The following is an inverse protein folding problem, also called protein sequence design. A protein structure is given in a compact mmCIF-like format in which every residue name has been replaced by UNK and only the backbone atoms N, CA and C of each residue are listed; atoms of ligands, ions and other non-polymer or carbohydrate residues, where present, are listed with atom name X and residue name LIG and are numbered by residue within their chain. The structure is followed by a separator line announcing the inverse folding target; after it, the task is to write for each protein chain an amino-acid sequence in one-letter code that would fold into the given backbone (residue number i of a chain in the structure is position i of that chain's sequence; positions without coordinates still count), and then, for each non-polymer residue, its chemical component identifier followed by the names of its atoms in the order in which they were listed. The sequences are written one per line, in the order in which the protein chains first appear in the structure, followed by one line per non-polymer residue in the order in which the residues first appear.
data_IF_610997221521
#
_entry.id   IF_610997221521
#
_cell.length_a   1.000
_cell.length_b   1.000
_cell.length_c   1.000
_cell.angle_alpha   90.00
_cell.angle_beta   90.00
_cell.angle_gamma   90.00
#
_symmetry.space_group_name_H-M   'P 1'
#
loop_
_entity.id
_entity.type
_entity.pdbx_description
1 polymer ?
#
# COMPACT_ATOMS: atom_id res chain seq x y z
N UNK A 1 18.31 -7.93 -5.04
CA UNK A 1 17.91 -6.54 -5.31
C UNK A 1 18.49 -5.12 -4.58
N UNK A 2 19.29 -4.46 -5.45
CA UNK A 2 19.60 -3.28 -4.42
C UNK A 2 18.65 -2.12 -4.35
N UNK A 3 18.68 -1.18 -4.04
CA UNK A 3 17.45 -0.07 -4.00
C UNK A 3 17.60 0.11 -5.15
N UNK A 4 18.51 0.43 -6.19
CA UNK A 4 18.48 1.19 -7.61
C UNK A 4 17.74 -0.27 -8.91
N UNK A 5 18.26 -1.04 -8.04
CA UNK A 5 17.55 -2.18 -9.08
C UNK A 5 15.87 -2.50 -8.53
N UNK A 6 15.37 -2.05 -7.43
CA UNK A 6 13.75 -2.00 -7.18
C UNK A 6 13.13 -1.00 -7.76
N UNK A 7 13.88 0.32 -7.78
CA UNK A 7 13.63 1.62 -8.59
C UNK A 7 13.19 1.46 -9.82
N UNK A 8 14.40 0.92 -10.52
CA UNK A 8 14.50 0.66 -11.65
C UNK A 8 13.41 -0.38 -12.27
N UNK A 9 13.47 -1.48 -11.60
CA UNK A 9 12.24 -2.73 -11.75
C UNK A 9 10.78 -1.80 -12.14
N UNK A 10 10.48 -1.14 -10.68
CA UNK A 10 9.05 -0.65 -10.67
C UNK A 10 8.91 0.34 -11.83
N UNK A 11 10.08 1.03 -12.04
CA UNK A 11 9.85 2.26 -13.24
C UNK A 11 9.58 1.24 -14.58
N UNK A 12 9.96 0.15 -15.00
CA UNK A 12 10.13 -0.59 -16.08
C UNK A 12 8.80 -1.60 -16.30
N UNK A 13 8.32 -1.78 -15.09
CA UNK A 13 7.41 -2.55 -14.99
C UNK A 13 5.98 -1.61 -15.25
N UNK A 14 6.00 -0.32 -14.65
CA UNK A 14 4.95 0.61 -14.97
C UNK A 14 5.18 1.02 -16.39
N UNK A 15 6.14 0.63 -17.22
CA UNK A 15 6.24 1.20 -18.59
C UNK A 15 6.67 3.09 -18.56
N UNK A 16 7.18 3.45 -17.34
CA UNK A 16 7.61 5.16 -17.02
C UNK A 16 9.22 5.08 -17.92
N UNK A 17 9.29 6.26 -18.36
CA UNK A 17 10.70 6.81 -19.02
C UNK A 17 10.67 7.33 -17.81
N UNK A 18 12.25 7.31 -17.18
CA UNK A 18 13.11 7.85 -16.36
C UNK A 18 13.05 9.33 -16.06
N UNK A 19 12.41 9.97 -16.97
CA UNK A 19 12.04 11.85 -17.06
C UNK A 19 10.93 12.36 -16.73
N UNK A 20 9.98 11.17 -16.78
CA UNK A 20 8.64 11.63 -15.89
C UNK A 20 8.71 10.95 -14.66
N UNK A 21 9.58 9.78 -13.86
CA UNK A 21 9.53 9.64 -12.65
C UNK A 21 10.13 10.68 -11.66
N UNK A 22 11.51 11.52 -12.85
CA UNK A 22 12.28 12.31 -12.14
C UNK A 22 11.59 13.48 -12.06
N UNK A 23 10.73 13.92 -13.11
CA UNK A 23 9.57 15.33 -12.63
C UNK A 23 8.53 15.31 -11.68
N UNK A 24 7.95 13.78 -11.54
CA UNK A 24 6.90 13.65 -10.34
C UNK A 24 7.47 13.66 -8.56
N UNK A 25 9.04 13.06 -9.27
CA UNK A 25 9.40 13.06 -7.37
C UNK A 25 10.42 14.68 -7.00
N UNK A 26 10.57 15.02 -8.45
CA UNK A 26 10.89 16.73 -7.88
C UNK A 26 12.75 16.71 -7.84
N UNK A 27 13.39 15.74 -9.10
CA UNK A 27 14.45 15.47 -8.97
C UNK A 27 14.95 15.46 -10.71
N UNK A 28 16.42 15.68 -11.02
CA UNK A 28 16.88 15.53 -12.37
C UNK A 28 16.53 14.39 -13.09
N UNK A 29 16.69 14.25 -14.01
CA UNK A 29 16.51 12.99 -14.46
C UNK A 29 17.91 11.91 -14.57
N UNK A 30 19.02 12.66 -14.74
CA UNK A 30 20.20 12.48 -14.30
C UNK A 30 20.67 11.94 -12.90
N UNK A 31 19.79 12.45 -11.88
CA UNK A 31 19.93 11.76 -10.12
C UNK A 31 19.33 10.54 -10.19
N UNK A 32 17.85 10.65 -10.89
CA UNK A 32 17.15 9.37 -11.18
C UNK A 32 17.88 7.92 -11.36
N UNK A 33 18.48 8.42 -12.83
CA UNK A 33 19.53 7.72 -13.25
C UNK A 33 20.83 7.35 -12.38
N UNK A 34 21.12 8.37 -11.43
CA UNK A 34 22.04 7.50 -10.90
C UNK A 34 21.86 6.81 -9.31
N UNK A 35 20.73 6.86 -8.82
CA UNK A 35 19.78 5.95 -7.91
C UNK A 35 19.44 4.58 -8.43
N UNK A 36 18.78 4.56 -9.98
CA UNK A 36 18.83 3.28 -10.46
C UNK A 36 19.96 2.44 -11.15
N UNK A 37 21.24 3.28 -10.56
CA UNK A 37 22.32 2.69 -11.12
C UNK A 37 23.27 2.47 -9.60
N UNK A 38 22.39 2.99 -8.52
CA UNK A 38 23.57 2.31 -7.47
C UNK A 38 24.85 3.66 -6.92
N UNK A 39 24.91 4.00 -8.23
CA UNK A 39 25.78 5.51 -8.12
C UNK A 39 25.78 6.65 -7.23
N UNK A 40 24.27 6.75 -6.51
CA UNK A 40 24.09 8.11 -5.36
C UNK A 40 22.92 7.43 -4.83
N UNK A 41 22.46 7.47 -3.50
CA UNK A 41 21.24 7.36 -2.65
C UNK A 41 20.74 8.21 -2.82
N UNK A 42 18.97 8.20 -2.47
CA UNK A 42 17.97 9.19 -2.39
C UNK A 42 18.35 9.34 -0.96
N UNK A 43 18.13 10.93 -0.78
CA UNK A 43 18.04 11.45 0.60
C UNK A 43 16.46 10.77 1.40
N UNK A 44 16.27 11.00 2.65
CA UNK A 44 14.68 10.36 2.76
C UNK A 44 13.67 11.06 2.90
N UNK A 45 14.03 12.56 2.03
CA UNK A 45 12.48 12.73 1.82
C UNK A 45 12.19 12.26 -0.14
N UNK A 46 13.53 12.25 -0.87
CA UNK A 46 12.96 11.42 -1.71
C UNK A 46 12.87 10.20 -1.77
N UNK A 47 13.30 9.18 -0.85
CA UNK A 47 12.97 8.01 -0.71
C UNK A 47 11.54 7.83 -0.39
N UNK A 48 10.84 8.82 0.28
CA UNK A 48 9.52 9.03 0.76
C UNK A 48 8.52 8.81 -0.72
N UNK A 49 9.09 9.78 -1.48
CA UNK A 49 7.83 10.66 -2.74
C UNK A 49 8.80 9.03 -3.61
N UNK A 50 9.07 8.29 -3.68
CA UNK A 50 9.47 7.46 -4.55
C UNK A 50 8.98 5.82 -4.25
N UNK A 51 8.24 5.90 -2.97
CA UNK A 51 7.29 5.18 -2.61
C UNK A 51 5.98 5.20 -2.63
N UNK A 52 5.99 6.81 -2.21
CA UNK A 52 4.20 6.95 -2.46
C UNK A 52 4.07 6.87 -4.20
N UNK A 53 5.00 7.48 -5.02
CA UNK A 53 4.69 7.29 -6.54
C UNK A 53 4.20 5.89 -6.91
N UNK A 54 4.90 4.85 -6.67
CA UNK A 54 4.59 3.76 -6.49
C UNK A 54 3.85 2.91 -5.86
N UNK A 55 3.28 3.21 -4.95
CA UNK A 55 2.58 3.06 -3.98
C UNK A 55 3.21 1.57 -3.23
N UNK A 56 4.15 1.52 -2.16
CA UNK A 56 4.81 0.82 -1.63
C UNK A 56 5.51 1.11 -0.89
N UNK A 57 5.95 0.41 0.54
CA UNK A 57 6.96 1.15 1.48
C UNK A 57 8.01 1.20 0.90
N UNK A 58 8.98 1.93 2.08
CA UNK A 58 10.08 2.03 2.26
C UNK A 58 11.33 0.97 2.86
N UNK A 59 11.15 -0.54 3.25
CA UNK A 59 10.90 -1.42 3.71
C UNK A 59 11.38 -2.29 2.24
N UNK A 60 10.42 -2.10 1.11
CA UNK A 60 9.90 -3.01 -0.04
C UNK A 60 11.38 -2.48 -0.53
N UNK A 61 11.65 -0.90 -0.95
CA UNK A 61 12.65 -0.57 -1.80
C UNK A 61 14.10 -0.65 -0.89
N UNK A 62 14.20 -0.37 0.24
CA UNK A 62 15.19 -0.72 0.99
C UNK A 62 16.07 -1.93 0.89
N UNK A 63 14.77 -3.52 0.76
CA UNK A 63 14.76 -4.54 0.59
C UNK A 63 14.51 -5.21 1.92
N UNK A 64 14.05 -5.04 2.65
CA UNK A 64 13.68 -5.49 3.84
C UNK A 64 12.68 -6.57 4.05
N UNK A 65 11.96 -6.41 2.76
CA UNK A 65 10.74 -7.30 2.43
C UNK A 65 10.80 -7.58 0.92
N UNK A 66 10.10 -8.45 0.15
CA UNK A 66 9.56 -8.70 -0.92
C UNK A 66 8.36 -8.12 -1.23
N UNK A 67 7.28 -7.88 -0.27
CA UNK A 67 6.19 -7.46 -0.33
C UNK A 67 6.29 -5.74 -0.37
N UNK A 68 6.07 -5.39 -1.66
CA UNK A 68 5.62 -4.08 -2.21
C UNK A 68 5.14 -2.77 -1.39
N UNK A 69 3.44 -3.45 -0.91
CA UNK A 69 2.98 -2.55 0.08
C UNK A 69 3.22 -3.08 1.77
N UNK A 70 3.75 -2.14 2.65
CA UNK A 70 3.31 -2.29 3.59
C UNK A 70 1.68 -3.39 3.56
N UNK A 71 2.05 -4.43 3.79
CA UNK A 71 0.76 -5.12 4.70
C UNK A 71 0.50 -3.91 6.33
N UNK A 72 -0.62 -3.13 5.91
CA UNK A 72 -1.40 -2.93 6.68
C UNK A 72 -2.24 -3.89 6.72
N UNK A 73 -2.08 -5.26 7.19
CA UNK A 73 -3.04 -5.70 8.01
C UNK A 73 -3.07 -4.73 9.05
N UNK A 74 -4.58 -3.78 8.70
CA UNK A 74 -4.40 -3.18 9.55
C UNK A 74 -5.10 -4.03 11.38
N UNK A 75 -4.06 -3.13 11.73
CA UNK A 75 -4.06 -4.37 13.10
C UNK A 75 -5.31 -3.61 13.93
N UNK A 76 -6.61 -4.28 14.05
CA UNK A 76 -7.30 -4.14 14.93
C UNK A 76 -7.94 -2.57 15.35
N UNK A 77 -8.28 -2.45 13.91
CA UNK A 77 -9.46 -1.36 14.15
C UNK A 77 -10.69 -2.28 13.55
N UNK A 78 -11.33 -1.81 14.36
CA UNK A 78 -13.19 -2.70 13.91
C UNK A 78 -14.34 -2.71 12.19
N UNK A 79 -13.37 -2.07 11.46
CA UNK A 79 -14.47 -1.59 10.24
C UNK A 79 -14.14 -1.64 9.01
N UNK A 80 -13.22 -2.51 7.94
CA UNK A 80 -13.26 -2.33 6.99
C UNK A 80 -12.70 -3.74 6.53
N UNK A 81 -12.77 -4.20 5.52
CA UNK A 81 -12.83 -5.11 4.83
C UNK A 81 -13.97 -6.48 4.32
N UNK A 82 -14.85 -6.26 4.68
CA UNK A 82 -15.90 -7.31 4.31
C UNK A 82 -16.99 -7.19 3.70
N UNK A 83 -17.44 -5.87 3.79
CA UNK A 83 -19.03 -5.01 3.10
C UNK A 83 -18.54 -4.11 1.74
N UNK A 84 -17.49 -4.53 1.38
CA UNK A 84 -17.91 -4.06 -0.16
C UNK A 84 -17.71 -5.70 -1.15
N UNK A 85 -18.95 -6.29 -1.01
CA UNK A 85 -18.80 -7.20 -2.20
C UNK A 85 -19.71 -7.05 -3.60
N UNK A 86 -20.75 -5.75 -2.98
CA UNK A 86 -21.57 -5.30 -3.85
C UNK A 86 -22.10 -3.79 -3.62
N UNK A 87 -21.74 -2.56 -3.00
CA UNK A 87 -22.64 -1.98 -2.41
C UNK A 87 -21.61 -0.39 -2.81
N UNK A 88 -23.14 0.40 -3.57
CA UNK A 88 -22.44 2.00 -4.09
C UNK A 88 -22.49 2.61 -2.81
N UNK A 89 -20.81 2.79 -3.08
CA UNK A 89 -20.94 4.06 -1.96
C UNK A 89 -20.37 3.57 -0.57
N UNK A 90 -19.92 4.81 0.40
CA UNK A 90 -19.85 4.39 1.96
C UNK A 90 -20.66 3.74 2.55
N UNK A 91 -20.48 2.59 3.55
CA UNK A 91 -21.80 2.27 4.52
C UNK A 91 -22.42 3.30 5.24
N UNK A 92 -23.80 3.68 5.11
CA UNK A 92 -24.55 4.45 6.08
C UNK A 92 -24.63 3.85 7.26
N UNK A 93 -24.74 5.10 8.32
CA UNK A 93 -24.78 5.13 9.71
C UNK A 93 -26.08 3.43 10.31
N UNK A 94 -26.93 3.62 9.66
CA UNK A 94 -28.22 2.60 9.38
C UNK A 94 -27.78 0.97 8.88
N UNK A 95 -26.53 0.90 7.93
CA UNK A 95 -26.78 -0.27 7.66
C UNK A 95 -25.31 -0.81 8.61
N UNK A 96 -24.45 0.31 9.21
CA UNK A 96 -23.05 -0.17 10.43
C UNK A 96 -24.12 -1.09 11.85
N UNK A 97 -25.42 -0.40 11.74
CA UNK A 97 -26.31 -0.40 13.02
C UNK A 97 -26.23 -1.98 12.50
N UNK A 98 -27.09 -2.39 11.61
CA UNK A 98 -27.72 -3.39 11.49
C UNK A 98 -26.96 -4.64 11.43
N UNK A 99 -25.46 -4.12 10.78
CA UNK A 99 -24.36 -5.63 11.09
C UNK A 99 -24.06 -5.51 12.13
N UNK A 100 -23.90 -4.85 12.77
CA UNK A 100 -23.52 -4.86 14.41
C UNK A 100 -24.85 -5.87 15.03
N UNK A 101 -25.74 -5.76 15.00
CA UNK A 101 -27.14 -6.27 15.31
C UNK A 101 -26.81 -7.79 15.04
N UNK A 102 -26.90 -7.97 13.75
CA UNK A 102 -27.00 -9.42 12.84
C UNK A 102 -25.76 -10.18 13.62
N UNK A 103 -24.92 -9.21 13.89
CA UNK A 103 -23.25 -10.19 14.04
C UNK A 103 -23.88 -10.72 15.26
N UNK A 104 -24.04 -9.76 16.26
CA UNK A 104 -24.27 -10.14 18.03
C UNK A 104 -25.70 -10.99 17.63
N UNK A 105 -26.30 -11.11 17.56
CA UNK A 105 -27.38 -12.51 17.22
C UNK A 105 -26.13 -13.69 16.77
N UNK A 106 -25.94 -13.61 15.87
CA UNK A 106 -25.40 -15.01 15.33
C UNK A 106 -24.21 -14.98 16.21
N UNK A 107 -23.28 -14.42 16.90
CA UNK A 107 -22.56 -15.11 18.07
C UNK A 107 -23.44 -15.63 19.06
N UNK A 108 -24.56 -14.90 19.78
CA UNK A 108 -25.47 -15.65 20.54
C UNK A 108 -25.90 -16.69 19.92
N UNK A 109 -26.56 -17.35 18.64
CA UNK A 109 -26.83 -18.26 17.97
C UNK A 109 -25.63 -19.23 18.05
N UNK A 110 -24.45 -18.83 17.71
CA UNK A 110 -23.38 -19.75 17.80
C UNK A 110 -22.83 -20.43 18.90
N UNK A 111 -23.16 -19.27 20.34
CA UNK A 111 -22.95 -19.67 21.61
C UNK A 111 -23.97 -21.04 22.18
N UNK A 112 -25.48 -20.66 21.74
CA UNK A 112 -26.26 -21.50 21.80
C UNK A 112 -26.35 -22.89 21.06
N UNK A 113 -25.20 -23.20 19.96
CA UNK A 113 -25.41 -24.35 19.02
C UNK A 113 -24.01 -25.46 19.72
N UNK A 114 -23.46 -24.93 20.90
CA UNK A 114 -21.83 -25.60 21.16
C UNK A 114 -22.28 -25.81 22.42
N UNK A 115 -23.51 -25.71 23.42
CA UNK A 115 -24.20 -26.08 24.62
C UNK A 115 -24.97 -27.94 23.64
#
# INVERSE_FOLDING_TARGET
MTLGERIKYLREKNGYAQKFIAEKIGVKNNTLSSYESDKRQPDYDTLQKIADFFEVSTDYLLGRTNEPSPTYKASNDESDGLAFIDGEGPITEEEKEYLKESLELFRRMKAKKKE
#
